data_IF_666631021467
#
_entry.id   IF_666631021467
#
_cell.length_a   1.000
_cell.length_b   1.000
_cell.length_c   1.000
_cell.angle_alpha   90.00
_cell.angle_beta   90.00
_cell.angle_gamma   90.00
#
_symmetry.space_group_name_H-M   'P 1'
#
loop_
_entity.id
_entity.type
_entity.pdbx_description
1 polymer ?
#
# COMPACT_ATOMS: atom_id res chain seq x y z
N UNK A 1 11.94 3.21 -6.10
CA UNK A 1 12.43 2.43 -5.74
C UNK A 1 10.78 1.22 -6.18
N UNK A 2 9.65 1.77 -5.80
CA UNK A 2 8.70 0.95 -6.38
C UNK A 2 8.98 0.26 -8.30
N UNK A 3 9.47 0.92 -8.90
CA UNK A 3 9.50 0.69 -10.31
C UNK A 3 10.21 -0.61 -10.22
N UNK A 4 10.96 -1.38 -9.47
CA UNK A 4 11.90 -2.27 -9.95
C UNK A 4 11.06 -3.71 -9.22
N UNK A 5 10.00 -3.98 -8.26
CA UNK A 5 9.27 -4.62 -7.92
C UNK A 5 8.10 -4.58 -8.99
N UNK A 6 7.61 -3.47 -9.23
CA UNK A 6 6.82 -3.12 -10.38
C UNK A 6 7.53 -3.86 -11.57
N UNK A 7 8.25 -3.46 -12.61
CA UNK A 7 8.61 -4.36 -13.37
C UNK A 7 8.63 -5.62 -13.40
N UNK A 8 9.08 -6.35 -12.37
CA UNK A 8 9.11 -7.68 -12.02
C UNK A 8 7.80 -8.11 -11.98
N UNK A 9 6.87 -7.93 -11.35
CA UNK A 9 5.05 -8.10 -11.58
C UNK A 9 4.83 -8.08 -12.88
N UNK A 10 4.72 -6.78 -13.49
CA UNK A 10 4.38 -6.91 -14.70
C UNK A 10 5.16 -7.78 -15.94
N UNK A 11 6.45 -8.19 -15.91
CA UNK A 11 7.03 -8.70 -16.75
C UNK A 11 7.04 -10.49 -16.56
N UNK A 12 6.62 -10.74 -14.95
CA UNK A 12 6.53 -12.20 -14.94
C UNK A 12 4.75 -12.48 -14.64
N UNK A 13 3.67 -11.73 -14.67
CA UNK A 13 2.33 -11.93 -14.20
C UNK A 13 1.69 -11.06 -15.02
N UNK A 14 1.84 -9.74 -15.13
CA UNK A 14 0.55 -9.05 -16.15
C UNK A 14 0.39 -9.15 -17.40
N UNK A 15 1.91 -8.98 -18.00
CA UNK A 15 2.24 -9.91 -19.63
C UNK A 15 1.35 -11.19 -19.60
N UNK A 16 2.06 -12.26 -19.16
CA UNK A 16 1.05 -13.60 -19.76
C UNK A 16 -0.19 -14.11 -19.55
N UNK A 17 -0.63 -12.70 -18.43
CA UNK A 17 -2.18 -12.96 -18.29
C UNK A 17 -2.94 -11.59 -19.51
N UNK A 18 -2.64 -11.13 -19.46
CA UNK A 18 -3.34 -10.40 -20.91
C UNK A 18 -2.78 -11.08 -22.19
N UNK A 19 -2.00 -11.43 -22.42
CA UNK A 19 -1.77 -12.37 -23.63
C UNK A 19 -2.25 -13.62 -23.56
N UNK A 20 -2.92 -14.27 -22.28
CA UNK A 20 -3.66 -15.23 -22.42
C UNK A 20 -5.81 -15.08 -22.64
N UNK A 21 -5.93 -13.75 -23.05
CA UNK A 21 -7.00 -13.84 -23.18
C UNK A 21 -8.35 -13.63 -22.92
N UNK A 22 -7.98 -13.05 -21.57
CA UNK A 22 -8.77 -13.32 -20.17
C UNK A 22 -10.06 -11.96 -20.27
N UNK A 23 -11.21 -11.81 -19.62
CA UNK A 23 -12.34 -10.81 -20.08
C UNK A 23 -11.84 -10.31 -18.87
N UNK A 24 -11.48 -8.80 -19.01
CA UNK A 24 -11.76 -7.70 -18.06
C UNK A 24 -12.83 -7.82 -16.63
N UNK A 25 -12.75 -7.43 -15.58
CA UNK A 25 -13.69 -7.55 -14.97
C UNK A 25 -14.54 -5.92 -15.23
N UNK A 26 -15.64 -6.08 -14.62
CA UNK A 26 -16.60 -4.71 -15.03
C UNK A 26 -15.98 -3.38 -13.86
N UNK A 27 -15.07 -3.63 -12.68
CA UNK A 27 -14.31 -2.80 -12.00
C UNK A 27 -13.30 -2.27 -12.96
N UNK A 28 -13.11 -2.51 -14.09
CA UNK A 28 -12.09 -2.06 -15.28
C UNK A 28 -12.58 -0.67 -16.25
N UNK A 29 -13.65 -0.91 -16.11
CA UNK A 29 -14.12 0.39 -16.66
C UNK A 29 -14.02 1.43 -15.95
N UNK A 30 -14.26 2.13 -14.48
CA UNK A 30 -13.87 3.36 -14.03
C UNK A 30 -12.13 3.75 -14.42
N UNK A 31 -11.51 2.99 -14.33
CA UNK A 31 -10.06 2.66 -14.29
C UNK A 31 -9.59 3.48 -15.64
N UNK A 32 -10.63 2.85 -17.07
CA UNK A 32 -10.44 3.23 -18.65
C UNK A 32 -11.01 4.65 -18.83
N UNK A 33 -12.05 5.32 -18.02
CA UNK A 33 -12.29 6.47 -17.72
C UNK A 33 -11.53 7.74 -17.63
N UNK A 34 -10.94 6.83 -16.11
CA UNK A 34 -9.59 7.72 -15.78
C UNK A 34 -8.73 7.81 -16.81
N UNK A 35 -8.23 6.93 -17.17
CA UNK A 35 -7.38 7.11 -18.53
C UNK A 35 -7.43 7.84 -19.77
N UNK A 36 -8.22 7.69 -20.00
CA UNK A 36 -9.04 8.14 -21.16
C UNK A 36 -8.58 10.13 -20.66
N UNK A 37 -9.34 10.70 -19.35
CA UNK A 37 -8.99 11.71 -19.24
C UNK A 37 -7.80 12.09 -18.62
N UNK A 38 -6.94 11.57 -18.23
CA UNK A 38 -5.75 11.73 -18.15
C UNK A 38 -4.72 11.50 -19.18
N UNK A 39 -4.94 10.76 -20.80
CA UNK A 39 -4.13 11.16 -21.60
C UNK A 39 -5.04 12.27 -22.30
N UNK A 40 -5.99 12.66 -22.44
CA UNK A 40 -6.87 13.55 -22.92
C UNK A 40 -6.13 15.14 -22.17
N UNK A 41 -6.13 15.18 -20.99
CA UNK A 41 -5.57 16.03 -20.06
C UNK A 41 -4.32 16.38 -20.70
N UNK A 42 -3.20 15.40 -20.78
CA UNK A 42 -1.80 15.21 -21.03
C UNK A 42 -1.68 16.26 -22.58
N UNK A 43 -2.65 15.56 -23.57
CA UNK A 43 -2.79 16.13 -24.89
C UNK A 43 -2.77 17.71 -24.87
N UNK A 44 -3.57 17.88 -23.74
CA UNK A 44 -4.07 19.41 -23.77
C UNK A 44 -3.13 20.15 -23.07
N UNK A 45 -2.44 19.96 -22.30
CA UNK A 45 -1.42 20.53 -21.53
C UNK A 45 -0.32 20.90 -22.37
N UNK A 46 0.23 20.12 -23.62
CA UNK A 46 0.91 21.17 -24.84
C UNK A 46 0.44 22.43 -25.49
N UNK A 47 -1.03 22.35 -25.43
CA UNK A 47 -1.34 23.84 -25.68
C UNK A 47 -1.93 25.00 -24.95
N UNK A 48 -1.61 24.29 -23.80
CA UNK A 48 -1.49 25.53 -22.37
C UNK A 48 0.07 25.83 -22.11
N UNK A 49 0.25 27.25 -21.78
CA UNK A 49 1.17 28.14 -21.54
C UNK A 49 1.80 27.62 -20.31
N UNK A 50 2.23 26.54 -19.56
CA UNK A 50 2.05 25.95 -18.73
C UNK A 50 3.83 26.58 -18.33
N UNK A 51 3.96 27.64 -17.15
CA UNK A 51 5.35 27.53 -16.65
C UNK A 51 5.90 26.92 -15.88
N UNK A 52 7.88 26.40 -16.58
CA UNK A 52 8.28 25.87 -16.01
C UNK A 52 9.37 26.12 -14.61
N UNK A 53 8.17 25.80 -13.73
CA UNK A 53 8.29 25.18 -12.64
C UNK A 53 9.63 24.29 -12.37
N UNK A 54 10.57 24.28 -11.59
CA UNK A 54 11.87 23.96 -11.30
C UNK A 54 12.69 23.48 -12.83
N UNK A 55 12.85 24.22 -13.67
CA UNK A 55 13.45 24.15 -14.69
C UNK A 55 12.95 22.61 -15.69
N UNK A 56 11.65 22.50 -15.42
CA UNK A 56 11.54 20.60 -16.03
C UNK A 56 10.89 21.10 -16.97
N UNK A 57 10.80 21.08 -18.48
CA UNK A 57 10.49 20.97 -19.22
C UNK A 57 8.53 20.40 -19.79
N UNK A 58 7.99 20.88 -20.74
CA UNK A 58 6.42 19.58 -20.80
C UNK A 58 6.34 18.46 -21.01
N UNK A 59 7.39 18.23 -21.46
CA UNK A 59 7.72 16.69 -21.86
C UNK A 59 8.50 16.03 -20.73
N UNK A 60 9.29 16.57 -20.06
CA UNK A 60 9.63 15.54 -18.31
C UNK A 60 8.73 15.75 -17.76
N UNK A 61 7.39 16.38 -17.65
CA UNK A 61 6.99 16.51 -16.74
C UNK A 61 5.42 15.61 -17.27
N UNK A 62 5.75 15.23 -18.54
CA UNK A 62 4.36 14.48 -19.05
C UNK A 62 5.19 12.67 -18.86
N UNK A 63 6.12 12.23 -19.39
CA UNK A 63 6.94 11.23 -18.97
C UNK A 63 6.71 10.63 -17.82
N UNK A 64 6.87 11.40 -16.94
CA UNK A 64 6.76 11.50 -15.39
C UNK A 64 4.78 10.91 -15.26
N UNK A 65 3.90 11.57 -15.64
CA UNK A 65 3.03 11.93 -15.17
C UNK A 65 2.63 10.74 -15.49
N UNK A 66 2.52 10.11 -17.16
CA UNK A 66 2.42 8.75 -17.97
C UNK A 66 2.72 7.48 -17.17
N UNK A 67 4.45 7.34 -16.50
CA UNK A 67 4.75 6.47 -16.09
C UNK A 67 4.01 6.28 -14.45
N UNK A 68 3.88 7.64 -13.66
CA UNK A 68 2.78 7.10 -13.00
C UNK A 68 1.90 5.87 -12.73
N UNK A 69 1.09 6.75 -14.08
CA UNK A 69 -0.44 6.17 -14.28
C UNK A 69 -0.22 4.89 -14.72
N UNK A 70 1.43 4.65 -15.50
CA UNK A 70 1.32 2.91 -15.87
C UNK A 70 1.59 2.12 -14.79
N UNK A 71 2.55 3.00 -14.00
CA UNK A 71 2.54 2.74 -12.13
C UNK A 71 1.23 1.95 -11.81
N UNK A 72 0.45 2.87 -11.74
CA UNK A 72 -0.55 2.81 -10.76
C UNK A 72 -1.57 1.39 -11.76
N UNK A 73 -2.01 1.49 -13.00
CA UNK A 73 -2.73 0.58 -13.97
C UNK A 73 -2.03 -0.98 -13.72
N UNK A 74 -0.88 -1.09 -13.86
CA UNK A 74 0.04 -2.38 -13.06
C UNK A 74 -0.61 -2.49 -11.97
N UNK A 75 -0.78 -2.01 -11.13
CA UNK A 75 -0.83 -2.64 -9.94
C UNK A 75 -2.16 -3.08 -9.39
N UNK A 76 -3.17 -2.27 -10.16
CA UNK A 76 -4.42 -2.62 -10.50
C UNK A 76 -5.02 -3.31 -10.85
N UNK A 77 -4.08 -3.63 -12.47
CA UNK A 77 -5.05 -5.45 -12.49
C UNK A 77 -4.03 -6.60 -12.18
N UNK A 78 -2.85 -6.12 -10.85
CA UNK A 78 -2.30 -7.49 -10.38
C UNK A 78 -3.43 -7.51 -9.17
N UNK A 79 -3.75 -6.47 -8.80
CA UNK A 79 -4.93 -6.87 -7.54
C UNK A 79 -6.05 -7.35 -7.74
N UNK A 80 -6.79 -6.62 -8.75
CA UNK A 80 -7.85 -7.59 -9.63
C UNK A 80 -7.71 -8.75 -10.19
N UNK A 81 -6.63 -9.26 -10.78
CA UNK A 81 -6.60 -10.93 -11.25
C UNK A 81 -6.54 -11.46 -10.14
N UNK A 82 -5.81 -11.44 -9.15
CA UNK A 82 -5.59 -12.10 -7.77
C UNK A 82 -6.67 -12.32 -7.06
N UNK A 83 -8.11 -11.42 -7.00
CA UNK A 83 -9.15 -11.61 -6.36
C UNK A 83 -10.24 -12.37 -6.97
N UNK A 84 -9.75 -12.63 -8.16
CA UNK A 84 -11.16 -13.62 -9.21
C UNK A 84 -10.78 -15.05 -8.79
N UNK A 85 -9.84 -15.74 -8.83
CA UNK A 85 -9.33 -17.12 -8.09
C UNK A 85 -9.49 -16.85 -6.50
N UNK A 86 -10.37 -18.53 -6.31
CA UNK A 86 -10.99 -18.22 -4.69
C UNK A 86 -9.14 -18.71 -4.08
N UNK A 87 -8.03 -19.38 -4.32
CA UNK A 87 -7.36 -19.92 -4.03
C UNK A 87 -6.32 -18.39 -3.94
N UNK A 88 -5.83 -17.88 -5.05
CA UNK A 88 -5.85 -16.53 -5.36
C UNK A 88 -6.48 -15.98 -4.09
N UNK A 89 -7.10 -15.40 -3.67
CA UNK A 89 -8.05 -14.54 -3.20
C UNK A 89 -7.39 -15.36 -1.62
N UNK A 90 -7.55 -16.38 -1.36
CA UNK A 90 -7.34 -17.15 0.26
C UNK A 90 -5.58 -16.47 0.28
N UNK A 91 -4.47 -17.04 -0.33
CA UNK A 91 -3.24 -16.78 -0.51
C UNK A 91 -3.02 -15.50 -0.16
N UNK A 92 -3.63 -14.31 -0.85
CA UNK A 92 -3.54 -12.58 -1.02
C UNK A 92 -4.19 -12.29 0.53
N UNK A 93 -4.94 -12.81 1.48
CA UNK A 93 -5.93 -12.43 2.69
C UNK A 93 -4.76 -12.81 3.79
N UNK A 94 -3.91 -13.85 3.76
CA UNK A 94 -3.16 -14.50 4.07
C UNK A 94 -1.64 -13.02 4.27
N UNK A 95 -1.34 -13.11 3.40
CA UNK A 95 -0.59 -11.58 3.05
C UNK A 95 -0.81 -11.11 3.17
N UNK A 96 -1.39 -10.38 3.03
CA UNK A 96 -2.00 -9.10 3.89
C UNK A 96 -2.24 -9.02 5.64
N UNK A 97 -2.60 -10.45 6.42
CA UNK A 97 -2.49 -10.73 7.84
C UNK A 97 -1.29 -10.78 8.20
N UNK A 98 -0.17 -11.21 7.42
CA UNK A 98 0.89 -11.39 7.94
C UNK A 98 1.37 -10.28 8.10
N UNK A 99 1.82 -9.40 6.47
CA UNK A 99 2.32 -8.13 6.39
C UNK A 99 1.61 -7.40 7.27
N UNK A 100 0.70 -7.09 7.82
CA UNK A 100 -0.12 -6.48 9.34
C UNK A 100 0.11 -6.85 10.44
N UNK A 101 0.51 -7.96 10.67
CA UNK A 101 0.95 -8.60 12.02
C UNK A 101 2.40 -8.27 12.09
N UNK A 102 3.01 -8.07 10.91
CA UNK A 102 4.65 -7.65 11.13
C UNK A 102 4.86 -6.26 11.06
N UNK A 103 4.16 -5.68 10.76
CA UNK A 103 3.70 -3.82 10.97
C UNK A 103 3.40 -3.66 11.56
N UNK A 104 2.00 -4.36 12.71
CA UNK A 104 2.18 -3.66 13.90
C UNK A 104 3.17 -4.27 14.93
N UNK A 105 3.35 -5.78 15.06
CA UNK A 105 4.73 -5.80 16.00
C UNK A 105 6.12 -4.57 16.02
N UNK A 106 6.50 -4.43 14.84
CA UNK A 106 7.37 -3.20 14.59
C UNK A 106 7.17 -2.17 14.91
N UNK A 107 5.89 -1.59 14.51
CA UNK A 107 5.11 -0.41 15.27
C UNK A 107 5.45 -0.02 16.45
N UNK A 108 4.76 -1.79 17.23
CA UNK A 108 4.91 -1.69 18.68
C UNK A 108 6.19 -1.36 19.64
N UNK A 109 7.24 -2.13 18.73
CA UNK A 109 8.75 -1.82 19.34
C UNK A 109 8.80 -0.17 19.05
N UNK A 110 8.59 0.44 18.32
CA UNK A 110 8.94 1.55 18.18
C UNK A 110 8.21 2.78 19.05
N UNK A 111 6.61 2.45 19.25
CA UNK A 111 5.53 3.24 20.64
C UNK A 111 6.07 2.89 21.53
N UNK A 112 7.20 1.48 22.08
CA UNK A 112 7.25 1.44 23.51
C UNK A 112 8.41 2.14 23.46
N UNK A 113 9.42 2.69 22.64
CA UNK A 113 10.09 3.57 23.15
C UNK A 113 10.16 5.08 22.82
N UNK A 114 9.20 5.28 22.35
CA UNK A 114 8.63 6.54 22.50
C UNK A 114 7.49 7.06 23.60
N UNK A 115 7.18 6.02 24.60
CA UNK A 115 6.51 6.09 25.67
C UNK A 115 7.93 5.96 26.77
N UNK A 116 8.69 5.20 26.82
CA UNK A 116 10.05 5.44 27.55
C UNK A 116 10.38 6.64 27.44
N UNK A 117 10.20 7.60 26.97
CA UNK A 117 10.76 9.18 26.44
C UNK A 117 12.43 9.48 26.37
N UNK A 118 13.08 8.03 25.81
CA UNK A 118 14.09 8.43 25.44
C UNK A 118 14.31 9.45 24.77
N UNK A 119 15.52 10.15 24.99
CA UNK A 119 15.68 11.75 24.13
C UNK A 119 16.29 11.41 22.90
N UNK A 120 16.82 10.25 22.57
CA UNK A 120 17.40 9.51 21.38
C UNK A 120 17.20 8.56 21.03
N UNK A 121 16.70 8.24 19.97
CA UNK A 121 16.31 7.06 18.98
C UNK A 121 17.48 5.70 19.18
N UNK A 122 17.47 4.74 20.14
CA UNK A 122 19.32 3.56 19.68
C UNK A 122 19.79 3.33 18.36
N UNK A 123 20.63 3.82 18.33
CA UNK A 123 21.69 3.16 17.00
C UNK A 123 21.24 1.74 16.34
N UNK A 124 20.94 0.94 17.11
CA UNK A 124 21.11 -0.63 16.81
C UNK A 124 19.38 -0.18 16.19
N UNK A 125 18.70 0.28 16.52
CA UNK A 125 17.23 0.78 16.04
C UNK A 125 16.86 1.00 14.99
N UNK A 126 17.81 2.20 14.79
CA UNK A 126 17.54 3.01 13.55
C UNK A 126 18.97 2.18 12.50
N UNK A 127 19.53 1.28 12.37
CA UNK A 127 20.18 0.73 11.93
C UNK A 127 19.33 -0.84 11.70
N UNK A 128 18.66 -1.51 12.38
CA UNK A 128 17.63 -2.09 11.67
C UNK A 128 16.57 -1.47 10.96
N UNK A 129 15.88 -0.15 11.01
CA UNK A 129 15.32 0.15 10.06
C UNK A 129 15.66 0.54 8.78
N UNK A 130 17.25 0.95 8.88
CA UNK A 130 17.49 1.51 7.44
C UNK A 130 17.54 0.34 6.76
N UNK A 131 17.52 -0.97 7.11
CA UNK A 131 17.41 -1.79 5.98
C UNK A 131 15.65 -2.13 5.17
N UNK A 132 15.21 -1.30 5.72
CA UNK A 132 13.64 -1.11 5.17
C UNK A 132 13.86 0.14 4.40
N UNK A 133 14.23 1.57 5.44
CA UNK A 133 13.86 2.72 5.11
C UNK A 133 15.04 3.59 5.04
N UNK A 134 15.11 4.07 4.08
CA UNK A 134 16.10 5.33 3.94
C UNK A 134 16.33 6.16 5.28
N UNK A 135 14.99 6.53 5.45
CA UNK A 135 15.07 7.59 6.98
C UNK A 135 15.63 7.02 7.79
N UNK A 136 15.88 7.84 9.47
CA UNK A 136 15.82 7.24 10.86
C UNK A 136 14.53 7.62 11.12
N UNK A 137 13.98 6.99 12.39
CA UNK A 137 13.10 6.61 13.52
C UNK A 137 13.29 7.97 13.63
N UNK A 138 11.45 7.96 13.76
CA UNK A 138 11.04 9.32 14.49
C UNK A 138 10.88 9.33 16.27
N UNK A 139 11.67 10.82 17.02
CA UNK A 139 11.20 10.53 18.33
C UNK A 139 9.67 10.58 18.86
N UNK A 140 9.19 11.43 18.43
CA UNK A 140 7.78 11.18 19.02
C UNK A 140 6.68 10.76 18.33
N UNK A 141 6.80 9.91 17.22
CA UNK A 141 5.85 9.20 15.86
C UNK A 141 6.21 7.63 15.73
N UNK A 142 4.99 6.90 15.29
CA UNK A 142 5.48 5.91 14.61
C UNK A 142 5.05 5.72 13.44
N UNK A 143 6.27 5.08 12.82
CA UNK A 143 6.31 4.84 11.45
C UNK A 143 6.58 3.60 10.79
N UNK A 144 6.46 2.80 11.54
CA UNK A 144 6.61 0.96 11.06
C UNK A 144 7.75 1.00 10.23
N UNK A 145 7.41 0.59 8.92
CA UNK A 145 8.56 0.17 7.87
C UNK A 145 8.27 1.32 7.11
N UNK A 146 7.52 2.58 7.05
CA UNK A 146 7.15 3.62 5.81
C UNK A 146 8.63 4.64 6.30
N UNK A 147 8.63 5.21 5.01
CA UNK A 147 9.15 5.93 5.47
C UNK A 147 8.88 7.73 6.14
N UNK A 148 7.44 7.71 6.30
CA UNK A 148 7.06 8.76 7.13
C UNK A 148 6.24 8.36 7.65
N UNK A 149 5.36 8.59 8.68
CA UNK A 149 4.89 8.29 9.89
C UNK A 149 2.97 8.75 9.80
N UNK A 150 2.49 9.62 8.09
CA UNK A 150 1.57 9.60 7.58
C UNK A 150 1.34 8.52 6.87
N UNK A 151 2.28 8.00 6.07
CA UNK A 151 1.99 6.68 5.29
C UNK A 151 2.34 5.79 6.02
N UNK A 152 2.40 5.06 7.48
CA UNK A 152 2.01 4.06 8.45
C UNK A 152 0.76 4.20 8.50
N UNK A 153 0.07 5.57 8.84
CA UNK A 153 -1.57 5.94 9.03
C UNK A 153 -2.36 5.85 7.93
N UNK A 154 -2.02 6.03 6.87
CA UNK A 154 -2.71 5.69 5.61
C UNK A 154 -2.83 4.49 5.31
N UNK A 155 -1.60 3.18 5.58
CA UNK A 155 -1.56 2.28 5.35
C UNK A 155 -2.76 1.42 6.14
N UNK A 156 -2.73 1.52 7.08
CA UNK A 156 -3.45 1.44 8.77
C UNK A 156 -5.45 1.34 7.97
N UNK A 157 -5.26 3.14 7.76
CA UNK A 157 -6.70 3.50 7.78
C UNK A 157 -7.10 3.22 6.35
N UNK A 158 -6.38 2.97 5.27
CA UNK A 158 -6.99 2.60 4.13
C UNK A 158 -7.04 1.11 3.96
N UNK A 159 -6.05 0.03 3.93
CA UNK A 159 -5.79 -1.17 3.89
C UNK A 159 -6.12 -1.71 5.41
N UNK A 160 -5.55 -2.19 6.26
CA UNK A 160 -5.66 -2.99 7.23
C UNK A 160 -7.10 -2.98 8.33
N UNK A 161 -6.97 -1.80 8.30
CA UNK A 161 -8.12 -1.71 9.36
C UNK A 161 -9.69 -1.53 8.98
N UNK A 162 -9.98 -1.08 7.52
CA UNK A 162 -11.18 -1.57 6.91
C UNK A 162 -11.28 -3.16 6.37
N UNK A 163 -10.26 -3.78 6.05
CA UNK A 163 -10.27 -5.31 5.98
C UNK A 163 -10.38 -6.26 7.17
N UNK A 164 -9.67 -6.16 8.49
CA UNK A 164 -9.92 -6.41 9.97
C UNK A 164 -11.82 -5.80 10.17
N UNK A 165 -12.01 -5.15 10.33
CA UNK A 165 -13.46 -4.45 10.82
C UNK A 165 -14.52 -5.04 9.97
N UNK A 166 -13.81 -4.83 8.68
CA UNK A 166 -15.22 -5.77 7.47
C UNK A 166 -14.98 -7.02 8.12
N UNK A 167 -14.20 -7.69 7.96
CA UNK A 167 -14.08 -9.60 8.66
C UNK A 167 -14.55 -9.57 10.24
N UNK A 168 -14.48 -8.61 10.92
CA UNK A 168 -15.27 -8.88 12.36
C UNK A 168 -16.93 -8.81 11.84
N UNK A 169 -17.64 -7.89 11.25
CA UNK A 169 -18.71 -7.57 11.13
C UNK A 169 -19.52 -8.55 10.13
N UNK A 170 -18.78 -8.88 9.40
CA UNK A 170 -19.42 -10.44 8.74
C UNK A 170 -19.34 -11.86 9.37
N UNK A 171 -18.30 -11.84 10.04
CA UNK A 171 -17.61 -13.35 10.65
C UNK A 171 -16.93 -14.32 9.86
N UNK A 172 -15.99 -13.15 8.73
CA UNK A 172 -15.54 -14.38 7.78
C UNK A 172 -13.99 -13.69 8.55
N UNK A 173 -13.52 -15.04 8.98
CA UNK A 173 -12.40 -14.68 9.63
C UNK A 173 -11.65 -15.74 9.06
N UNK A 174 -10.08 -15.59 9.21
CA UNK A 174 -8.80 -16.11 8.07
C UNK A 174 -8.75 -17.57 8.75
N UNK A 175 -9.28 -17.71 10.01
CA UNK A 175 -9.09 -18.47 11.11
C UNK A 175 -10.16 -19.52 11.36
N UNK A 176 -9.51 -20.79 11.16
CA UNK A 176 -11.34 -21.24 11.50
C UNK A 176 -11.70 -21.07 13.50
N UNK A 177 -10.88 -20.67 13.60
CA UNK A 177 -11.49 -20.89 15.26
C UNK A 177 -11.82 -19.41 15.37
N UNK A 178 -13.54 -19.49 15.33
CA UNK A 178 -14.21 -18.40 15.63
C UNK A 178 -15.53 -18.41 16.78
N UNK A 179 -14.64 -19.40 17.96
CA UNK A 179 -15.76 -19.36 19.07
C UNK A 179 -15.43 -18.81 20.09
N UNK A 180 -15.02 -17.74 20.25
CA UNK A 180 -14.73 -17.04 21.41
C UNK A 180 -15.63 -15.19 20.63
N UNK A 181 -15.81 -14.23 21.83
CA UNK A 181 -16.00 -12.82 21.58
C UNK A 181 -15.23 -11.86 20.49
N UNK A 182 -13.70 -12.60 20.84
CA UNK A 182 -12.44 -11.79 20.55
C UNK A 182 -12.34 -12.83 19.15
N UNK A 183 -12.36 -12.04 17.88
CA UNK A 183 -11.67 -12.53 16.70
C UNK A 183 -9.91 -12.32 16.63
N UNK A 184 -9.31 -12.66 16.24
CA UNK A 184 -8.34 -12.04 15.61
C UNK A 184 -8.09 -11.14 15.11
N UNK A 185 -9.36 -10.82 14.20
CA UNK A 185 -9.62 -9.54 13.51
C UNK A 185 -9.77 -8.43 14.25
N UNK A 186 -10.84 -8.61 15.38
CA UNK A 186 -10.80 -7.85 16.20
C UNK A 186 -10.04 -7.28 16.84
N UNK A 187 -8.51 -7.63 17.45
CA UNK A 187 -7.86 -7.81 18.26
C UNK A 187 -6.77 -6.94 17.16
N UNK A 188 -6.53 -7.53 15.78
CA UNK A 188 -6.01 -6.54 15.12
C UNK A 188 -6.28 -4.70 14.69
N UNK A 189 -7.78 -4.69 14.58
CA UNK A 189 -8.34 -3.76 14.72
C UNK A 189 -7.69 -2.87 15.60
N UNK A 190 -8.37 -3.52 17.28
CA UNK A 190 -7.64 -3.07 18.36
C UNK A 190 -5.91 -2.30 18.07
N UNK A 191 -5.19 -2.94 18.21
CA UNK A 191 -3.54 -3.36 18.02
C UNK A 191 -3.84 -1.76 16.49
N UNK A 192 -4.15 -2.25 15.87
CA UNK A 192 -3.98 -0.66 14.70
C UNK A 192 -4.69 0.40 14.92
N UNK A 193 -5.54 0.47 15.66
CA UNK A 193 -6.23 1.86 16.21
C UNK A 193 -5.42 2.11 17.33
N UNK A 194 -5.00 1.46 18.62
CA UNK A 194 -3.66 1.76 19.20
C UNK A 194 -2.64 2.84 18.91
N UNK A 195 -1.76 1.69 17.71
CA UNK A 195 -0.40 1.89 16.98
C UNK A 195 -0.73 3.88 16.20
N UNK A 196 -2.17 3.79 16.16
CA UNK A 196 -2.54 5.16 15.08
C UNK A 196 -2.62 6.30 15.77
N UNK A 197 -2.57 6.38 17.62
CA UNK A 197 -2.92 7.12 18.26
C UNK A 197 -1.28 7.74 18.87
N UNK A 198 -0.20 6.15 19.08
CA UNK A 198 0.96 7.01 19.31
C UNK A 198 1.51 7.56 18.06
#
# INVERSE_FOLDING_TARGET
>A
MALIPLALLVLLWLLPELLGGRSLPFAVWPLLGFCLVALLSAGVGWFLPLPSIKGQTVLSREIRALSTLGVGISFYFLAVGQARDSGGLRITRLGIYLGGILLLIWSTVQADYILEGLNNVPQELNEFHRLFSIRDLERNRVTGFAFEPSWLGDQLIVLYLPIWLGAVLTKDSILPFHKGPVSLEFALSLWGGWILLM
#
